data_IF_649241739482
#
_entry.id   IF_649241739482
#
_cell.length_a   1.000
_cell.length_b   1.000
_cell.length_c   1.000
_cell.angle_alpha   90.00
_cell.angle_beta   90.00
_cell.angle_gamma   90.00
#
_symmetry.space_group_name_H-M   'P 1'
#
loop_
_entity.id
_entity.type
_entity.pdbx_description
1 polymer ?
#
# COMPACT_ATOMS: atom_id res chain seq x y z
N UNK A 1 -16.05 24.36 -17.50
CA UNK A 1 -14.71 24.82 -16.21
C UNK A 1 -15.78 25.41 -15.40
N UNK A 2 -15.66 24.77 -14.04
CA UNK A 2 -16.50 25.85 -12.92
C UNK A 2 -15.76 26.77 -12.67
N UNK A 3 -16.02 27.82 -11.82
CA UNK A 3 -15.67 29.26 -11.85
C UNK A 3 -14.87 28.62 -10.46
N UNK A 4 -13.84 29.12 -10.10
CA UNK A 4 -13.68 29.17 -8.60
C UNK A 4 -14.37 29.71 -7.88
N UNK A 5 -14.99 29.24 -6.74
CA UNK A 5 -15.76 29.40 -5.67
C UNK A 5 -15.56 30.65 -4.98
N UNK A 6 -16.21 32.31 -4.64
CA UNK A 6 -15.64 33.15 -4.00
C UNK A 6 -16.20 32.50 -2.64
N UNK A 7 -15.59 31.62 -1.42
CA UNK A 7 -16.16 31.24 -0.36
C UNK A 7 -15.95 32.39 0.80
N UNK A 8 -15.43 33.41 0.88
CA UNK A 8 -15.15 34.58 1.73
C UNK A 8 -16.06 35.48 2.36
N UNK A 9 -17.25 35.57 1.00
CA UNK A 9 -18.27 35.89 1.05
C UNK A 9 -19.88 34.97 0.81
N UNK A 10 -19.89 33.96 1.09
CA UNK A 10 -20.95 33.48 1.15
C UNK A 10 -21.66 32.99 2.39
N UNK A 11 -23.23 33.14 2.74
CA UNK A 11 -23.80 32.38 3.56
C UNK A 11 -24.02 31.16 4.07
N UNK A 12 -24.05 30.67 5.26
CA UNK A 12 -23.84 29.26 5.86
C UNK A 12 -24.29 28.21 4.98
N UNK A 13 -25.64 28.48 4.39
CA UNK A 13 -26.49 27.56 3.42
C UNK A 13 -25.81 28.03 2.23
N UNK A 14 -25.43 28.83 1.72
CA UNK A 14 -24.73 28.39 0.11
C UNK A 14 -23.17 27.69 0.65
N UNK A 15 -22.85 28.08 1.32
CA UNK A 15 -21.37 27.39 1.78
C UNK A 15 -21.74 25.41 1.17
N UNK A 16 -22.56 25.41 2.25
CA UNK A 16 -23.37 24.06 2.15
C UNK A 16 -23.75 23.15 1.13
N UNK A 17 -24.55 24.18 -0.09
CA UNK A 17 -25.09 24.02 -1.67
C UNK A 17 -23.87 23.76 -2.08
N UNK A 18 -22.59 24.96 -2.35
CA UNK A 18 -21.45 24.43 -2.82
C UNK A 18 -20.62 23.57 -2.89
N UNK A 19 -20.97 23.34 -1.67
CA UNK A 19 -20.05 21.76 -1.33
C UNK A 19 -20.49 20.75 -1.92
N UNK A 20 -22.29 20.83 -1.44
CA UNK A 20 -22.57 19.44 -1.80
C UNK A 20 -22.68 19.33 -3.66
N UNK A 21 -22.59 20.55 -4.66
CA UNK A 21 -22.64 20.66 -6.06
C UNK A 21 -21.05 20.34 -6.39
N UNK A 22 -19.77 20.74 -5.63
CA UNK A 22 -18.27 20.29 -5.71
C UNK A 22 -18.54 18.87 -5.62
N UNK A 23 -18.77 18.19 -4.26
CA UNK A 23 -18.96 16.53 -4.31
C UNK A 23 -19.85 15.75 -5.27
N UNK A 24 -20.54 16.38 -5.46
CA UNK A 24 -21.77 15.71 -6.55
C UNK A 24 -21.03 15.67 -7.91
N UNK A 25 -20.12 16.67 -8.16
CA UNK A 25 -19.24 17.00 -9.76
C UNK A 25 -17.61 16.35 -9.22
N UNK A 26 -17.14 15.88 -8.57
CA UNK A 26 -16.41 15.10 -8.34
C UNK A 26 -16.34 13.81 -8.15
N UNK A 27 -17.47 13.39 -7.83
CA UNK A 27 -17.83 11.96 -7.75
C UNK A 27 -18.47 11.99 -9.17
N UNK A 28 -19.20 12.35 -10.15
CA UNK A 28 -19.24 11.65 -11.33
C UNK A 28 -18.07 12.17 -12.22
N UNK A 29 -16.68 12.82 -12.09
CA UNK A 29 -15.42 13.19 -12.74
C UNK A 29 -14.57 11.81 -12.33
N UNK A 30 -14.42 11.03 -11.07
CA UNK A 30 -14.00 10.17 -11.07
C UNK A 30 -14.73 8.63 -11.62
N UNK A 31 -16.10 8.58 -11.72
CA UNK A 31 -16.45 7.83 -12.26
C UNK A 31 -16.17 7.82 -13.98
N UNK A 32 -16.77 9.07 -14.47
CA UNK A 32 -16.19 9.55 -16.00
C UNK A 32 -14.75 9.41 -16.21
N UNK A 33 -13.58 9.13 -15.08
CA UNK A 33 -12.28 9.21 -15.37
C UNK A 33 -12.14 7.14 -15.66
N UNK A 34 -12.99 6.43 -15.04
CA UNK A 34 -13.48 4.95 -15.25
C UNK A 34 -13.45 4.91 -16.34
N UNK A 35 -14.98 5.50 -16.94
CA UNK A 35 -14.72 5.10 -18.74
C UNK A 35 -13.90 5.60 -19.33
N UNK A 36 -13.13 6.68 -19.43
CA UNK A 36 -12.02 6.86 -19.60
C UNK A 36 -10.95 6.38 -20.07
N UNK A 37 -10.76 5.37 -18.60
CA UNK A 37 -9.44 4.44 -18.81
C UNK A 37 -9.98 3.72 -19.26
N UNK A 38 -10.80 2.63 -18.90
CA UNK A 38 -11.56 1.74 -20.00
C UNK A 38 -11.41 2.03 -21.58
N UNK A 39 -12.05 2.84 -21.82
CA UNK A 39 -12.29 3.04 -23.46
C UNK A 39 -10.61 3.51 -23.97
N UNK A 40 -9.39 4.07 -23.05
CA UNK A 40 -8.01 4.06 -23.58
C UNK A 40 -7.33 2.71 -23.12
N UNK A 41 -8.33 1.71 -22.57
CA UNK A 41 -7.40 0.09 -22.22
C UNK A 41 -8.24 -0.25 -23.79
N UNK A 42 -9.06 -0.07 -24.14
CA UNK A 42 -10.16 -0.84 -25.90
C UNK A 42 -9.10 0.02 -27.01
N UNK A 43 -8.49 1.37 -27.06
CA UNK A 43 -8.05 1.88 -28.55
C UNK A 43 -6.83 1.70 -27.78
N UNK A 44 -5.84 0.84 -27.07
CA UNK A 44 -4.81 0.37 -26.96
C UNK A 44 -4.59 -1.32 -26.84
N UNK A 45 -5.83 -1.89 -27.47
CA UNK A 45 -5.53 -3.35 -27.73
C UNK A 45 -4.27 -3.76 -28.56
N UNK A 46 -3.19 -4.61 -28.23
CA UNK A 46 -2.19 -4.84 -29.21
C UNK A 46 -2.35 -5.48 -30.48
N UNK A 47 -3.39 -5.98 -30.11
CA UNK A 47 -3.77 -6.79 -31.54
C UNK A 47 -3.93 -5.71 -32.25
N UNK A 48 -4.07 -4.70 -32.55
CA UNK A 48 -4.08 -3.54 -33.30
C UNK A 48 -2.82 -2.56 -33.31
N UNK A 49 -2.55 -2.26 -32.11
CA UNK A 49 -1.23 -1.35 -32.32
C UNK A 49 -0.01 -1.94 -31.92
N UNK A 50 0.27 -3.35 -32.16
CA UNK A 50 1.45 -3.89 -31.98
C UNK A 50 1.48 -5.03 -33.02
N UNK A 51 2.71 -5.08 -34.34
CA UNK A 51 3.22 -5.62 -35.35
C UNK A 51 3.92 -6.94 -34.52
N UNK A 52 3.17 -8.00 -34.49
CA UNK A 52 3.35 -9.29 -33.24
C UNK A 52 4.85 -9.38 -33.89
N UNK A 53 5.58 -9.42 -35.18
CA UNK A 53 6.99 -9.49 -35.23
C UNK A 53 7.83 -8.75 -35.01
N UNK A 54 7.63 -7.51 -34.76
CA UNK A 54 8.46 -6.23 -34.66
C UNK A 54 8.24 -6.54 -32.79
N UNK A 55 7.15 -6.65 -32.36
CA UNK A 55 7.14 -7.00 -30.72
C UNK A 55 7.82 -8.30 -30.28
N UNK A 56 8.01 -8.71 -30.88
CA UNK A 56 8.84 -10.14 -30.49
C UNK A 56 10.34 -9.89 -30.60
N UNK A 57 10.56 -8.70 -31.14
CA UNK A 57 12.12 -8.00 -31.18
C UNK A 57 12.78 -7.82 -29.22
N UNK A 58 14.06 -7.78 -28.77
CA UNK A 58 14.55 -7.39 -27.53
C UNK A 58 14.16 -5.52 -27.70
N UNK A 59 13.32 -5.29 -26.37
CA UNK A 59 13.29 -3.89 -26.30
C UNK A 59 12.19 -2.70 -26.96
N UNK A 60 11.27 -3.97 -28.00
CA UNK A 60 9.91 -3.80 -28.34
C UNK A 60 9.03 -3.63 -27.92
N UNK A 61 8.09 -2.46 -27.28
CA UNK A 61 6.75 -2.60 -26.65
C UNK A 61 5.93 -3.70 -26.83
N UNK A 62 5.52 -4.34 -25.73
CA UNK A 62 5.10 -5.18 -25.26
C UNK A 62 3.52 -5.64 -25.38
N UNK A 63 3.02 -6.38 -25.12
CA UNK A 63 1.40 -6.81 -24.56
C UNK A 63 1.74 -6.84 -23.12
N UNK A 64 0.64 -6.38 -22.21
CA UNK A 64 0.57 -6.37 -20.86
C UNK A 64 -0.47 -6.09 -20.52
N UNK A 65 -1.18 -7.33 -18.97
CA UNK A 65 -2.05 -7.71 -18.92
C UNK A 65 -2.09 -6.83 -17.35
N UNK A 66 -3.04 -5.78 -17.40
CA UNK A 66 -3.04 -4.70 -16.40
C UNK A 66 -4.54 -5.28 -15.08
N UNK A 67 -5.26 -5.72 -15.91
CA UNK A 67 -6.57 -6.17 -15.42
C UNK A 67 -6.14 -7.65 -14.09
N UNK A 68 -7.34 -8.25 -14.14
CA UNK A 68 -7.08 -9.46 -13.57
C UNK A 68 -7.32 -10.90 -14.70
N UNK A 69 -7.61 -12.23 -14.08
CA UNK A 69 -7.64 -12.96 -15.32
C UNK A 69 -9.11 -12.56 -15.90
N UNK A 70 -9.13 -13.21 -17.45
CA UNK A 70 -10.48 -12.47 -17.88
C UNK A 70 -9.99 -11.15 -18.91
N UNK A 71 -8.94 -10.15 -18.30
CA UNK A 71 -9.37 -8.75 -18.55
C UNK A 71 -8.37 -8.68 -20.18
N UNK A 72 -8.63 -8.39 -21.31
CA UNK A 72 -7.75 -7.92 -22.50
C UNK A 72 -6.77 -7.06 -22.21
N UNK A 73 -5.41 -7.74 -22.54
CA UNK A 73 -3.80 -6.83 -22.72
C UNK A 73 -4.00 -5.91 -23.47
N UNK A 74 -3.09 -4.96 -23.26
CA UNK A 74 -3.09 -3.65 -23.33
C UNK A 74 -1.69 -2.88 -23.63
N UNK A 75 -1.44 -2.07 -24.99
CA UNK A 75 -0.12 -1.56 -24.77
C UNK A 75 1.01 -1.36 -23.73
N UNK A 76 1.91 -1.48 -23.83
CA UNK A 76 2.98 -0.99 -22.74
C UNK A 76 3.05 0.30 -22.10
N UNK A 77 2.64 1.06 -23.12
CA UNK A 77 2.68 2.63 -23.29
C UNK A 77 1.73 3.27 -23.29
N UNK A 78 0.37 2.31 -23.40
CA UNK A 78 -0.49 2.86 -23.22
C UNK A 78 -0.80 4.12 -21.24
N UNK A 79 -0.63 3.11 -20.77
CA UNK A 79 -0.30 3.84 -18.81
C UNK A 79 0.50 5.09 -18.66
N UNK A 80 1.96 4.69 -19.61
CA UNK A 80 2.78 5.84 -19.41
C UNK A 80 2.05 7.20 -20.03
N UNK A 81 1.30 7.20 -20.99
CA UNK A 81 1.11 7.82 -22.11
C UNK A 81 -0.07 8.80 -21.11
N UNK A 82 -1.51 7.95 -20.66
CA UNK A 82 -2.30 8.24 -20.05
C UNK A 82 -2.22 8.76 -18.50
N UNK A 83 -1.03 8.34 -18.28
CA UNK A 83 -0.58 8.83 -16.90
C UNK A 83 0.08 10.23 -16.84
N UNK A 84 1.01 10.30 -17.79
CA UNK A 84 1.28 12.22 -18.07
C UNK A 84 0.07 12.93 -18.30
N UNK A 85 -0.81 12.44 -19.40
CA UNK A 85 -2.29 13.29 -19.54
C UNK A 85 -2.69 13.81 -17.99
N UNK A 86 -3.07 12.62 -17.22
CA UNK A 86 -3.63 13.03 -16.07
C UNK A 86 -3.19 13.26 -14.86
N UNK A 87 -1.53 13.88 -15.18
CA UNK A 87 -0.84 13.98 -13.57
C UNK A 87 -0.28 12.97 -13.04
N UNK A 88 -0.49 12.20 -13.23
CA UNK A 88 0.06 10.62 -12.17
C UNK A 88 1.01 10.03 -12.92
N UNK A 89 1.60 9.17 -11.61
CA UNK A 89 2.39 8.01 -12.36
C UNK A 89 2.50 7.15 -13.25
N UNK A 90 2.98 6.75 -14.17
CA UNK A 90 2.74 5.55 -14.78
C UNK A 90 2.05 4.18 -14.09
N UNK A 91 2.39 4.23 -12.59
CA UNK A 91 1.97 2.75 -11.63
C UNK A 91 1.07 3.13 -11.47
N UNK A 92 0.01 4.29 -11.01
CA UNK A 92 -1.16 5.26 -11.27
C UNK A 92 -2.17 5.02 -12.10
N UNK A 93 -1.86 5.17 -13.14
CA UNK A 93 -2.03 4.99 -14.69
C UNK A 93 -2.66 3.44 -14.79
N UNK A 94 -1.63 3.01 -14.75
CA UNK A 94 -1.52 1.33 -14.76
C UNK A 94 -2.86 0.66 -14.15
N UNK A 95 -2.68 1.17 -12.82
CA UNK A 95 -3.82 1.13 -11.61
C UNK A 95 -5.32 1.03 -12.01
N UNK A 96 -4.99 2.40 -12.53
CA UNK A 96 -6.61 2.82 -13.15
C UNK A 96 -7.15 1.96 -14.53
N UNK A 97 -6.16 2.00 -15.47
CA UNK A 97 -6.71 1.25 -16.44
C UNK A 97 -7.04 -0.19 -15.82
N UNK A 98 -6.41 -0.96 -14.76
CA UNK A 98 -6.93 -1.95 -14.52
C UNK A 98 -7.90 -2.40 -13.86
N UNK A 99 -8.26 -1.51 -12.80
CA UNK A 99 -9.51 -1.27 -12.53
C UNK A 99 -10.61 -0.79 -12.96
N UNK A 100 -10.42 -0.11 -14.02
CA UNK A 100 -11.60 -0.01 -15.05
C UNK A 100 -11.53 -1.15 -15.77
N UNK A 101 -11.06 -2.15 -16.02
CA UNK A 101 -11.00 -3.21 -17.08
C UNK A 101 -11.89 -3.92 -15.92
N UNK A 102 -11.02 -4.60 -15.10
CA UNK A 102 -11.91 -5.52 -14.04
C UNK A 102 -13.11 -4.75 -13.62
N UNK A 103 -13.60 -3.51 -13.36
CA UNK A 103 -14.85 -3.24 -13.57
C UNK A 103 -15.93 -3.96 -14.54
N UNK A 104 -15.51 -3.67 -15.88
CA UNK A 104 -16.43 -3.27 -16.35
C UNK A 104 -16.85 -5.10 -17.07
N UNK A 105 -15.12 -5.87 -16.61
CA UNK A 105 -15.30 -7.25 -17.79
C UNK A 105 -15.90 -8.00 -16.52
N UNK A 106 -15.58 -7.80 -15.26
CA UNK A 106 -15.33 -8.70 -14.62
C UNK A 106 -16.30 -8.57 -13.05
N UNK A 107 -16.98 -7.65 -13.10
CA UNK A 107 -17.71 -6.51 -12.18
C UNK A 107 -18.96 -6.26 -12.50
N UNK A 108 -19.57 -6.40 -13.41
CA UNK A 108 -20.54 -5.90 -14.07
C UNK A 108 -21.85 -5.49 -13.12
N UNK A 109 -22.05 -5.62 -11.88
CA UNK A 109 -23.28 -5.50 -10.81
C UNK A 109 -22.54 -3.67 -10.15
N UNK A 110 -21.38 -4.54 -9.92
CA UNK A 110 -20.79 -3.09 -8.82
C UNK A 110 -20.64 -1.48 -10.45
N UNK A 111 -20.12 -2.35 -11.52
CA UNK A 111 -19.88 -1.89 -12.44
C UNK A 111 -20.83 -0.41 -13.26
N UNK A 112 -22.62 -1.20 -13.08
CA UNK A 112 -23.75 -0.33 -13.42
C UNK A 112 -24.06 0.35 -12.10
N UNK A 113 -23.82 -0.29 -10.87
CA UNK A 113 -24.01 0.90 -9.69
C UNK A 113 -23.09 2.32 -9.64
N UNK A 114 -22.01 1.92 -10.11
CA UNK A 114 -20.94 3.16 -10.08
C UNK A 114 -21.47 3.85 -10.90
N UNK A 115 -21.33 3.49 -12.72
CA UNK A 115 -22.09 4.44 -13.69
C UNK A 115 -23.84 5.42 -13.63
N UNK A 116 -24.08 4.80 -12.84
CA UNK A 116 -25.55 4.91 -11.66
C UNK A 116 -24.98 6.13 -10.75
N UNK A 117 -23.77 6.24 -9.93
CA UNK A 117 -23.52 6.95 -9.18
C UNK A 117 -23.90 6.20 -7.98
N UNK A 118 -24.57 5.22 -7.13
CA UNK A 118 -24.84 4.91 -6.26
C UNK A 118 -23.93 4.29 -5.61
N UNK A 119 -22.50 4.02 -5.84
CA UNK A 119 -21.14 3.37 -5.59
C UNK A 119 -19.91 4.60 -5.93
N UNK A 120 -19.82 4.72 -5.29
CA UNK A 120 -18.07 5.91 -5.10
C UNK A 120 -17.25 4.76 -5.75
N UNK A 121 -16.44 5.55 -6.76
CA UNK A 121 -14.95 4.83 -7.74
C UNK A 121 -14.04 4.52 -6.82
N UNK A 122 -14.40 4.68 -5.63
CA UNK A 122 -12.87 4.42 -4.68
C UNK A 122 -13.64 3.00 -4.05
N UNK A 123 -14.89 2.83 -3.53
CA UNK A 123 -15.04 1.41 -2.83
C UNK A 123 -15.18 0.35 -4.00
N UNK A 124 -15.44 0.68 -5.18
CA UNK A 124 -15.66 -0.19 -6.32
C UNK A 124 -13.90 -0.68 -6.25
N UNK A 125 -12.84 0.59 -7.00
CA UNK A 125 -11.96 0.02 -7.43
C UNK A 125 -11.16 -0.77 -5.75
N UNK A 126 -11.38 -0.68 -4.28
CA UNK A 126 -10.81 -1.58 -3.57
C UNK A 126 -11.48 -2.87 -3.53
N UNK A 127 -12.75 -3.08 -4.40
CA UNK A 127 -12.76 -4.71 -4.49
C UNK A 127 -12.34 -5.09 -5.79
N UNK A 128 -12.22 -4.20 -6.55
CA UNK A 128 -11.40 -5.40 -8.15
C UNK A 128 -9.86 -4.99 -8.05
N UNK A 129 -9.28 -4.31 -7.19
CA UNK A 129 -8.00 -4.59 -6.73
C UNK A 129 -7.78 -5.60 -5.67
N UNK A 130 -9.00 -6.52 -4.63
CA UNK A 130 -8.70 -7.33 -3.84
C UNK A 130 -9.09 -8.62 -4.41
N UNK A 131 -9.83 -8.64 -5.69
CA UNK A 131 -10.49 -9.74 -6.84
C UNK A 131 -9.42 -10.13 -7.78
N UNK A 132 -8.22 -9.09 -7.71
CA UNK A 132 -7.50 -9.35 -9.06
C UNK A 132 -6.16 -10.85 -9.08
N UNK A 133 -6.50 -11.69 -8.31
CA UNK A 133 -5.82 -12.46 -8.22
C UNK A 133 -7.06 -14.05 -8.37
N UNK A 134 -7.92 -13.38 -7.98
CA UNK A 134 -9.31 -14.51 -8.18
C UNK A 134 -9.15 -14.58 -10.11
N UNK A 135 -9.91 -15.78 -9.90
CA UNK A 135 -10.79 -16.41 -11.40
C UNK A 135 -11.87 -15.52 -12.44
N UNK A 136 -12.15 -15.32 -13.32
CA UNK A 136 -13.42 -14.61 -13.46
C UNK A 136 -14.56 -14.52 -12.69
N UNK A 137 -14.52 -16.21 -12.18
CA UNK A 137 -16.04 -16.38 -11.83
C UNK A 137 -16.38 -16.53 -10.65
N UNK A 138 -14.98 -16.50 -9.43
CA UNK A 138 -14.80 -16.02 -8.27
C UNK A 138 -15.12 -14.09 -8.03
N UNK A 139 -14.31 -13.59 -9.11
CA UNK A 139 -14.66 -12.21 -8.89
C UNK A 139 -15.53 -11.69 -9.16
N UNK A 140 -17.01 -12.50 -10.02
CA UNK A 140 -18.33 -12.24 -10.31
C UNK A 140 -18.94 -13.01 -9.78
N UNK A 141 -18.64 -13.84 -8.30
CA UNK A 141 -19.45 -13.96 -7.29
C UNK A 141 -19.16 -13.06 -6.23
N UNK A 142 -17.92 -12.16 -6.10
CA UNK A 142 -17.23 -11.47 -5.16
C UNK A 142 -18.19 -10.09 -5.29
N UNK A 143 -18.27 -9.55 -6.95
CA UNK A 143 -19.30 -8.35 -7.41
C UNK A 143 -20.44 -8.52 -6.77
N UNK A 144 -21.32 -9.45 -6.74
CA UNK A 144 -22.82 -9.85 -6.39
C UNK A 144 -22.81 -9.76 -4.95
N UNK A 145 -22.30 -10.31 -3.93
CA UNK A 145 -21.93 -10.10 -2.84
C UNK A 145 -21.74 -9.00 -2.25
N UNK A 146 -20.88 -8.20 -2.76
CA UNK A 146 -20.39 -6.80 -2.15
C UNK A 146 -21.12 -5.64 -2.71
N UNK A 147 -21.97 -5.85 -3.73
CA UNK A 147 -22.08 -4.72 -4.45
C UNK A 147 -23.03 -4.21 -3.71
N UNK A 148 -24.30 -4.94 -3.04
CA UNK A 148 -24.82 -3.82 -1.89
C UNK A 148 -24.71 -2.95 -0.74
N UNK A 149 -23.43 -3.72 -0.39
CA UNK A 149 -22.35 -3.00 1.00
C UNK A 149 -22.28 -2.09 0.54
N UNK A 150 -21.90 -1.73 -0.84
CA UNK A 150 -20.85 -0.91 -1.86
C UNK A 150 -21.09 0.79 -1.67
N UNK A 151 -22.27 1.02 -1.02
CA UNK A 151 -23.23 2.14 -1.29
C UNK A 151 -22.61 3.43 -0.19
N UNK A 152 -21.92 2.84 0.83
CA UNK A 152 -20.98 3.65 1.56
C UNK A 152 -22.20 3.97 2.83
N UNK A 153 -23.05 3.11 3.10
CA UNK A 153 -23.97 2.90 4.45
C UNK A 153 -22.74 2.54 5.59
N UNK A 154 -22.24 1.32 5.54
CA UNK A 154 -21.53 1.15 6.69
C UNK A 154 -19.97 2.12 6.46
N UNK A 155 -19.12 1.51 7.38
CA UNK A 155 -18.29 2.37 7.67
C UNK A 155 -16.68 1.21 6.57
N UNK A 156 -16.14 2.36 6.07
CA UNK A 156 -14.88 2.15 5.37
C UNK A 156 -14.29 0.41 6.18
N UNK A 157 -13.72 0.56 7.29
CA UNK A 157 -13.24 -0.60 7.78
C UNK A 157 -14.35 -1.63 7.83
N UNK A 158 -15.68 -1.70 8.21
CA UNK A 158 -16.17 -2.76 7.65
C UNK A 158 -16.63 -3.23 6.62
N UNK A 159 -16.93 -2.80 5.78
CA UNK A 159 -16.67 -2.62 3.98
C UNK A 159 -14.83 -3.33 3.75
N UNK A 160 -14.00 -2.86 3.89
CA UNK A 160 -12.75 -3.49 3.88
C UNK A 160 -13.03 -5.11 4.50
N UNK A 161 -13.33 -5.63 5.60
CA UNK A 161 -13.71 -6.60 6.02
C UNK A 161 -14.61 -7.31 5.37
N UNK A 162 -15.07 -6.93 5.38
CA UNK A 162 -16.70 -7.67 4.20
C UNK A 162 -15.96 -8.40 2.96
N UNK A 163 -15.38 -7.62 2.34
CA UNK A 163 -14.66 -7.38 1.09
C UNK A 163 -13.65 -8.93 1.34
N UNK A 164 -12.63 -8.15 2.34
CA UNK A 164 -11.49 -9.09 2.19
C UNK A 164 -12.75 -10.99 2.88
N UNK A 165 -13.17 -10.61 3.36
CA UNK A 165 -13.73 -12.32 3.76
C UNK A 165 -14.47 -12.79 2.67
N UNK A 166 -15.38 -12.07 1.85
CA UNK A 166 -15.75 -12.52 0.51
C UNK A 166 -14.85 -13.14 -0.24
N UNK A 167 -13.39 -12.54 -0.37
CA UNK A 167 -12.27 -12.92 -1.44
C UNK A 167 -12.37 -14.44 -0.81
N UNK A 168 -12.04 -14.18 0.48
CA UNK A 168 -11.73 -15.36 1.10
C UNK A 168 -12.64 -16.81 1.05
N UNK A 169 -13.81 -16.43 1.33
CA UNK A 169 -14.67 -17.31 0.30
C UNK A 169 -14.81 -18.03 -0.59
N UNK A 170 -14.69 -17.22 -1.27
CA UNK A 170 -14.97 -17.06 -3.38
C UNK A 170 -13.53 -18.10 -3.85
N UNK A 171 -12.49 -17.92 -2.90
CA UNK A 171 -11.27 -18.64 -3.33
C UNK A 171 -10.78 -19.64 -2.14
N UNK A 172 -11.13 -20.62 -1.12
CA UNK A 172 -10.89 -21.07 0.02
C UNK A 172 -9.09 -21.08 -0.22
N UNK A 173 -9.12 -21.83 -1.69
CA UNK A 173 -7.27 -22.61 -1.23
C UNK A 173 -6.44 -21.73 -1.69
N UNK A 174 -7.00 -20.30 -2.36
CA UNK A 174 -5.62 -19.72 -2.51
C UNK A 174 -5.80 -18.80 -1.04
N UNK A 175 -6.76 -18.51 -0.40
CA UNK A 175 -6.58 -18.24 0.45
C UNK A 175 -5.78 -19.30 1.97
N UNK A 176 -5.63 -20.25 1.56
CA UNK A 176 -4.85 -21.03 2.70
C UNK A 176 -3.95 -21.32 2.06
N UNK A 177 -3.43 -21.46 0.86
CA UNK A 177 -2.24 -21.19 0.03
C UNK A 177 -0.97 -19.59 0.56
N UNK A 178 -1.83 -18.57 0.28
CA UNK A 178 -1.48 -17.05 0.66
C UNK A 178 -1.21 -17.44 2.45
N UNK A 179 -1.93 -17.80 3.38
CA UNK A 179 -1.75 -17.96 4.49
C UNK A 179 -0.99 -19.03 5.11
N UNK A 180 -0.59 -20.20 4.22
CA UNK A 180 0.43 -20.99 4.33
C UNK A 180 1.95 -20.39 3.96
N UNK A 181 2.22 -19.32 2.87
CA UNK A 181 3.16 -18.82 2.34
C UNK A 181 3.37 -17.33 2.88
N UNK A 182 2.07 -16.74 3.91
CA UNK A 182 2.63 -15.92 4.74
C UNK A 182 3.34 -16.45 6.15
N UNK A 183 3.01 -17.66 6.46
CA UNK A 183 3.70 -18.41 7.97
C UNK A 183 5.30 -18.56 7.36
N UNK A 184 5.15 -19.54 6.22
CA UNK A 184 6.28 -19.70 5.49
C UNK A 184 7.12 -18.76 5.54
N UNK A 185 7.16 -17.11 5.22
CA UNK A 185 7.84 -16.43 5.04
C UNK A 185 8.50 -15.56 6.02
N UNK A 186 10.17 -16.44 6.05
CA UNK A 186 10.86 -16.16 6.34
C UNK A 186 11.76 -15.13 5.89
N UNK A 187 12.29 -13.91 6.77
CA UNK A 187 12.57 -13.00 6.09
C UNK A 187 13.58 -11.87 7.18
N UNK A 188 14.34 -11.48 7.11
CA UNK A 188 15.30 -10.34 7.50
C UNK A 188 15.58 -9.35 7.27
N UNK A 189 14.88 -7.87 7.00
CA UNK A 189 15.27 -6.91 6.22
C UNK A 189 15.18 -5.57 6.96
N UNK A 190 15.95 -4.77 6.22
CA UNK A 190 15.66 -3.34 6.43
C UNK A 190 14.41 -2.44 6.31
N UNK A 191 13.25 -1.96 7.28
CA UNK A 191 12.12 -1.16 6.42
C UNK A 191 12.31 0.22 6.90
N UNK A 192 11.63 0.90 6.33
CA UNK A 192 11.53 2.77 6.35
C UNK A 192 12.59 2.87 5.33
N UNK A 193 12.29 4.41 5.05
CA UNK A 193 12.91 5.71 4.64
C UNK A 193 13.47 5.66 5.91
N UNK A 194 15.06 6.04 5.90
CA UNK A 194 15.62 6.61 6.50
C UNK A 194 15.26 8.08 6.81
N UNK A 195 14.73 8.13 8.20
CA UNK A 195 14.53 9.61 8.68
C UNK A 195 15.56 9.66 9.93
N UNK A 196 15.89 11.23 9.92
CA UNK A 196 16.57 11.52 10.92
C UNK A 196 17.96 10.52 11.43
N UNK A 197 18.50 9.60 10.13
CA UNK A 197 19.22 9.07 10.09
C UNK A 197 19.01 7.62 10.28
N UNK A 198 18.13 7.37 11.29
CA UNK A 198 17.43 6.52 11.56
C UNK A 198 16.87 4.98 10.97
N UNK A 199 17.12 3.50 10.83
CA UNK A 199 16.33 3.04 10.41
C UNK A 199 15.88 1.44 10.81
N UNK A 200 14.75 1.34 10.48
CA UNK A 200 14.43 -0.24 11.01
C UNK A 200 14.52 -1.86 10.54
N UNK A 201 15.11 -2.51 11.58
CA UNK A 201 15.06 -4.10 10.86
C UNK A 201 14.36 -4.62 11.38
N UNK A 202 13.40 -5.31 10.86
CA UNK A 202 12.51 -6.55 10.97
C UNK A 202 12.78 -7.99 10.90
N UNK A 203 12.46 -8.64 11.51
CA UNK A 203 13.13 -10.37 11.49
C UNK A 203 11.43 -10.82 11.61
N UNK A 204 10.91 -11.74 10.71
CA UNK A 204 10.14 -13.10 10.58
C UNK A 204 10.49 -13.97 10.73
N UNK A 205 10.28 -15.17 11.59
CA UNK A 205 10.56 -15.95 11.59
C UNK A 205 10.00 -17.15 12.65
N UNK A 206 10.25 -18.18 12.66
CA UNK A 206 9.11 -19.05 13.69
C UNK A 206 9.41 -19.11 15.19
N UNK A 207 8.07 -18.75 15.90
CA UNK A 207 8.50 -18.78 17.40
C UNK A 207 9.48 -18.81 18.19
N UNK A 208 10.23 -19.93 17.79
CA UNK A 208 11.63 -20.55 18.77
C UNK A 208 12.32 -19.73 18.26
N UNK A 209 12.55 -19.33 16.92
CA UNK A 209 13.68 -18.44 16.16
C UNK A 209 13.39 -17.21 16.87
N UNK A 210 12.43 -16.96 17.05
CA UNK A 210 12.68 -15.40 17.84
C UNK A 210 12.47 -15.28 19.16
N UNK A 211 12.59 -16.19 19.85
CA UNK A 211 12.62 -16.67 21.36
C UNK A 211 14.23 -17.48 21.64
N UNK A 212 14.76 -17.99 20.57
CA UNK A 212 16.20 -17.96 20.69
C UNK A 212 17.19 -16.70 20.43
N UNK A 213 16.70 -15.61 19.73
CA UNK A 213 17.11 -14.51 19.31
C UNK A 213 16.80 -13.38 20.13
N UNK A 214 15.79 -13.45 20.78
CA UNK A 214 15.41 -12.78 22.30
C UNK A 214 16.11 -12.87 23.08
N UNK A 215 16.21 -14.29 23.58
CA UNK A 215 17.49 -15.05 24.26
C UNK A 215 18.81 -14.27 24.89
N UNK A 216 19.13 -14.51 23.23
CA UNK A 216 20.60 -14.33 23.04
C UNK A 216 20.72 -12.96 23.03
N UNK A 217 20.20 -11.91 22.55
CA UNK A 217 19.92 -10.63 22.34
C UNK A 217 20.49 -10.17 23.85
N UNK A 218 19.15 -10.34 25.26
CA UNK A 218 19.04 -10.13 26.54
C UNK A 218 20.31 -10.48 27.33
N UNK A 219 20.07 -11.90 26.82
CA UNK A 219 22.04 -12.51 27.55
C UNK A 219 23.39 -11.62 27.44
N UNK A 220 23.34 -11.09 26.14
CA UNK A 220 24.39 -9.98 25.61
C UNK A 220 24.23 -9.00 26.94
N UNK A 221 23.13 -8.22 26.31
CA UNK A 221 22.76 -6.96 26.77
C UNK A 221 22.83 -6.94 28.54
N UNK A 222 22.81 -8.10 29.46
CA UNK A 222 22.74 -8.11 30.64
C UNK A 222 24.46 -8.17 30.78
N UNK A 223 25.06 -8.72 30.38
CA UNK A 223 26.66 -8.87 30.22
C UNK A 223 27.27 -7.63 29.99
N UNK A 224 26.36 -6.53 28.93
CA UNK A 224 26.78 -5.09 28.85
C UNK A 224 26.37 -4.27 29.92
N UNK A 225 25.46 -4.61 31.08
CA UNK A 225 24.82 -3.98 31.79
C UNK A 225 26.22 -3.30 32.95
N UNK A 226 26.97 -4.09 33.32
CA UNK A 226 27.95 -3.96 34.08
C UNK A 226 28.94 -2.93 33.52
N UNK A 227 29.22 -2.80 32.37
CA UNK A 227 30.27 -1.98 31.33
C UNK A 227 29.35 -0.55 31.10
N UNK A 228 28.16 -0.67 31.10
CA UNK A 228 27.36 0.31 30.22
C UNK A 228 26.20 0.45 31.61
N UNK A 229 25.88 0.61 32.53
CA UNK A 229 24.55 0.95 33.43
C UNK A 229 23.82 1.54 32.98
N UNK A 230 22.69 1.61 33.72
CA UNK A 230 21.38 2.07 33.55
C UNK A 230 21.74 3.69 33.77
N UNK A 231 21.18 4.47 32.37
CA UNK A 231 21.13 5.84 32.72
C UNK A 231 19.79 6.32 33.65
N UNK A 232 20.11 6.40 34.35
CA UNK A 232 18.57 6.75 35.49
C UNK A 232 17.72 8.09 35.05
N UNK A 233 18.57 8.92 34.01
CA UNK A 233 17.53 10.00 33.06
C UNK A 233 17.35 9.92 31.92
N UNK A 234 17.60 8.56 31.05
CA UNK A 234 16.95 7.96 29.43
C UNK A 234 15.85 8.41 29.53
N UNK A 235 14.67 9.04 30.83
CA UNK A 235 13.34 8.97 30.07
C UNK A 235 13.15 10.57 30.14
N UNK A 236 14.37 11.51 30.67
CA UNK A 236 14.04 13.08 30.46
C UNK A 236 15.29 13.43 29.57
N UNK A 237 16.09 12.91 28.81
CA UNK A 237 16.37 13.38 28.09
C UNK A 237 15.50 13.80 26.66
N UNK A 238 14.68 12.71 26.50
CA UNK A 238 13.27 13.01 25.36
C UNK A 238 12.65 14.11 25.78
N UNK A 239 12.90 14.76 26.66
CA UNK A 239 11.84 15.80 27.19
C UNK A 239 12.87 17.70 27.14
N UNK A 240 14.63 17.15 27.02
CA UNK A 240 15.18 18.53 27.19
C UNK A 240 15.49 19.31 25.76
N UNK A 241 15.34 20.20 25.55
CA UNK A 241 15.40 21.03 24.31
C UNK A 241 17.15 20.64 23.69
N UNK A 242 17.10 20.54 22.69
CA UNK A 242 18.74 19.90 21.95
C UNK A 242 19.56 21.51 22.28
N UNK A 243 20.14 21.13 23.21
CA UNK A 243 21.51 22.60 23.25
C UNK A 243 22.85 21.37 23.83
N UNK A 244 23.62 22.43 23.29
CA UNK A 244 25.12 21.97 22.69
C UNK A 244 25.92 20.62 23.29
N UNK A 245 25.72 20.00 22.72
CA UNK A 245 26.61 18.41 23.19
C UNK A 245 27.62 18.72 23.01
N UNK A 246 28.34 17.95 23.68
CA UNK A 246 29.71 18.34 24.57
C UNK A 246 30.42 17.22 23.68
N UNK A 247 31.47 17.24 22.70
CA UNK A 247 31.57 16.78 21.79
C UNK A 247 32.77 15.53 22.12
N UNK A 248 33.31 14.97 23.67
CA UNK A 248 34.03 14.20 23.58
C UNK A 248 33.74 13.45 24.92
N UNK A 249 32.87 12.90 25.57
CA UNK A 249 32.91 12.15 26.71
C UNK A 249 31.92 11.00 25.95
N UNK A 250 32.62 9.78 25.73
CA UNK A 250 31.47 8.33 25.66
C UNK A 250 31.02 8.56 26.80
N UNK A 251 29.49 8.05 26.73
CA UNK A 251 28.64 8.17 27.70
C UNK A 251 28.67 6.58 28.24
N UNK A 252 28.73 7.03 29.71
CA UNK A 252 29.64 6.61 30.93
C UNK A 252 27.62 5.35 31.45
N UNK A 253 27.17 5.90 30.76
CA UNK A 253 25.14 4.68 30.86
C UNK A 253 24.41 5.12 29.72
N UNK A 254 23.74 3.82 29.76
CA UNK A 254 22.98 3.83 28.48
C UNK A 254 21.43 3.43 28.74
N UNK A 255 20.72 3.48 27.96
CA UNK A 255 19.27 2.90 27.86
C UNK A 255 19.21 1.76 27.25
N UNK A 256 18.14 1.03 28.72
CA UNK A 256 18.01 -0.53 28.45
C UNK A 256 17.82 -0.57 26.50
N UNK A 257 17.21 -0.27 25.81
CA UNK A 257 17.05 -0.32 24.50
C UNK A 257 18.09 0.12 23.75
N UNK A 258 19.68 0.76 23.83
CA UNK A 258 20.77 1.08 23.39
C UNK A 258 21.13 -0.02 23.47
N UNK A 259 21.23 -0.53 24.78
CA UNK A 259 22.33 -1.89 25.02
C UNK A 259 21.68 -2.96 24.43
N UNK A 260 20.29 -3.30 24.23
CA UNK A 260 19.90 -4.28 23.05
C UNK A 260 20.19 -4.36 21.70
N UNK A 261 20.27 -2.49 21.34
CA UNK A 261 20.95 -2.63 19.77
C UNK A 261 22.68 -2.28 19.62
N UNK A 262 22.90 -2.75 20.81
CA UNK A 262 24.52 -2.97 20.91
C UNK A 262 24.62 -4.40 21.02
N UNK A 263 24.29 -4.85 21.78
CA UNK A 263 24.01 -6.44 22.04
C UNK A 263 23.58 -7.13 20.42
N UNK A 264 22.93 -7.05 20.11
CA UNK A 264 22.59 -7.24 18.13
C UNK A 264 23.84 -6.76 17.50
N UNK A 265 24.24 -5.79 17.60
CA UNK A 265 25.75 -5.28 16.84
C UNK A 265 27.07 -6.20 17.40
N UNK A 266 27.06 -6.68 18.19
CA UNK A 266 28.36 -7.79 19.42
C UNK A 266 27.83 -9.01 18.37
N UNK A 267 26.53 -9.40 18.76
CA UNK A 267 26.29 -10.69 18.03
C UNK A 267 26.45 -10.71 16.57
N UNK A 268 26.26 -9.92 15.56
CA UNK A 268 26.76 -9.55 14.24
C UNK A 268 27.88 -9.50 13.89
N UNK A 269 29.08 -8.89 15.15
CA UNK A 269 30.66 -8.30 15.21
C UNK A 269 30.81 -8.85 16.33
N UNK A 270 31.38 -10.04 16.49
CA UNK A 270 32.15 -10.32 17.64
C UNK A 270 33.12 -9.47 18.58
N UNK A 271 34.10 -8.64 17.38
CA UNK A 271 34.89 -7.79 17.98
C UNK A 271 34.65 -6.23 18.15
N UNK A 272 33.59 -5.76 18.41
CA UNK A 272 32.82 -4.88 18.70
C UNK A 272 32.98 -4.44 19.89
N UNK A 273 33.63 -3.75 19.97
CA UNK A 273 33.81 -3.07 21.85
C UNK A 273 32.25 -1.89 22.09
N UNK A 274 32.45 -2.21 23.24
CA UNK A 274 31.30 -1.57 24.04
C UNK A 274 31.11 0.08 23.79
N UNK A 275 32.41 0.74 23.28
CA UNK A 275 32.30 1.88 23.03
C UNK A 275 32.27 2.55 21.62
N UNK A 276 31.87 1.99 20.74
CA UNK A 276 32.09 1.85 19.00
C UNK A 276 30.76 2.66 18.66
N UNK A 277 30.24 3.85 19.67
CA UNK A 277 29.48 5.17 18.72
C UNK A 277 30.40 6.16 18.87
N UNK A 278 30.86 6.25 18.43
CA UNK A 278 31.53 7.99 18.53
C UNK A 278 31.46 8.13 16.71
#
# INVERSE_FOLDING_TARGET
MLGKPVVGEMSEDAVLDTAAALATTAQQAEVQMLVVAYRWAVLNDPDHKLDPTESAKPGREQAKQYGGAGTRPVSEFAASLLGARIGRSTYAAAALIADAQDLQDRHPVLWGRVLAGEVRASYARFVVTKTRELDALEAGWVDAEVAESADGRITWTRFEALVVGKVAAAAPELAREKEERARRATFAKKIGTPEHGMASFLIRAPIPVIEQLDTAISAVAERLREQLPDDPHAAEVLRQPVGEEQPDQAPTAVSADERRVLAVLMLANPDTRPTTWT
#
